data_IF_151763436826
#
_entry.id   IF_151763436826
#
_cell.length_a   1.000
_cell.length_b   1.000
_cell.length_c   1.000
_cell.angle_alpha   90.00
_cell.angle_beta   90.00
_cell.angle_gamma   90.00
#
_symmetry.space_group_name_H-M   'P 1'
#
loop_
_entity.id
_entity.type
_entity.pdbx_description
1 polymer ?
#
# COMPACT_ATOMS: atom_id res chain seq x y z
N UNK A 1 2.74 -10.77 -13.20
CA UNK A 1 3.07 -10.34 -11.57
C UNK A 1 3.32 -9.05 -11.60
N UNK A 2 1.61 -8.72 -10.74
CA UNK A 2 1.41 -7.57 -10.77
C UNK A 2 1.02 -6.86 -9.13
N UNK A 3 1.44 -5.88 -8.77
CA UNK A 3 1.55 -5.70 -7.24
C UNK A 3 0.58 -4.60 -7.40
N UNK A 4 -0.53 -4.56 -6.44
CA UNK A 4 -1.41 -3.41 -5.63
C UNK A 4 -1.49 -3.19 -4.41
N UNK A 5 -1.59 -2.19 -4.18
CA UNK A 5 -1.86 -1.72 -2.49
C UNK A 5 -3.77 -1.19 -2.52
N UNK A 6 -4.08 -1.75 -1.70
CA UNK A 6 -5.13 -1.18 -0.54
C UNK A 6 -4.27 -0.14 0.13
N UNK A 7 -5.07 1.41 0.00
CA UNK A 7 -4.85 2.66 1.20
C UNK A 7 -6.06 2.23 2.45
N UNK A 8 -5.85 1.84 3.26
CA UNK A 8 -6.77 2.47 4.44
C UNK A 8 -7.04 3.46 4.91
N UNK A 9 -7.94 4.17 4.79
CA UNK A 9 -7.81 5.65 5.10
C UNK A 9 -9.38 5.89 5.84
N UNK A 10 -9.09 6.76 7.25
CA UNK A 10 -9.66 6.87 8.01
C UNK A 10 -10.55 7.65 7.78
N UNK A 11 -10.67 7.99 6.79
CA UNK A 11 -12.15 9.33 6.18
C UNK A 11 -13.02 8.87 5.46
N UNK A 12 -12.87 7.32 4.26
CA UNK A 12 -13.54 6.76 3.45
C UNK A 12 -14.09 5.33 4.22
N UNK A 13 -14.98 4.76 4.21
CA UNK A 13 -15.41 3.07 4.05
C UNK A 13 -15.04 2.19 2.68
N UNK A 14 -14.81 3.85 1.89
CA UNK A 14 -14.11 3.16 0.13
C UNK A 14 -12.93 2.64 0.44
N UNK A 15 -12.14 1.47 0.86
CA UNK A 15 -10.60 1.57 0.21
C UNK A 15 -10.13 2.02 -1.08
N UNK A 16 -8.92 2.18 -1.17
CA UNK A 16 -8.31 2.71 -2.51
C UNK A 16 -7.46 1.98 -3.14
N UNK A 17 -7.58 1.50 -3.97
CA UNK A 17 -6.96 0.74 -4.88
C UNK A 17 -5.85 1.34 -5.93
N UNK A 18 -4.37 0.69 -5.68
CA UNK A 18 -3.89 1.49 -6.74
C UNK A 18 -2.83 0.71 -7.19
N UNK A 19 -2.18 0.37 -8.56
CA UNK A 19 -1.64 -0.62 -9.16
C UNK A 19 -0.04 -0.31 -8.80
N UNK A 20 0.86 -0.47 -7.97
CA UNK A 20 2.36 -0.65 -7.83
C UNK A 20 3.40 -0.56 -9.28
N UNK A 21 4.16 0.29 -9.70
CA UNK A 21 5.21 0.33 -10.64
C UNK A 21 6.17 -0.80 -9.76
N UNK A 22 6.26 -2.18 -9.62
CA UNK A 22 7.02 -2.49 -8.70
C UNK A 22 7.30 -4.44 -9.64
N UNK A 23 8.60 -4.65 -9.66
CA UNK A 23 9.45 -5.68 -10.19
C UNK A 23 9.55 -6.29 -9.01
N UNK A 24 9.34 -6.29 -7.92
CA UNK A 24 9.64 -7.07 -6.54
C UNK A 24 8.96 -6.66 -5.31
N UNK A 25 9.03 -7.23 -4.11
CA UNK A 25 7.69 -7.08 -2.80
C UNK A 25 8.65 -6.00 -2.21
N UNK A 26 10.15 -5.97 -2.46
CA UNK A 26 10.84 -4.42 -1.66
C UNK A 26 10.48 -2.83 -2.63
N UNK A 27 10.32 -3.00 -4.19
CA UNK A 27 9.72 -1.70 -5.04
C UNK A 27 8.61 -1.86 -4.29
N UNK A 28 7.54 -2.51 -4.53
CA UNK A 28 5.99 -2.79 -4.16
C UNK A 28 6.14 -2.03 -2.55
N UNK A 29 6.60 -2.96 -1.72
CA UNK A 29 7.01 -1.54 0.00
C UNK A 29 7.52 -0.12 -0.64
N UNK A 30 8.24 0.14 -1.08
CA UNK A 30 8.76 1.70 -1.29
C UNK A 30 8.16 2.42 -2.19
N UNK A 31 7.14 1.65 -3.36
CA UNK A 31 5.96 2.93 -3.89
C UNK A 31 4.98 2.65 -3.12
N UNK A 32 4.14 1.71 -2.19
CA UNK A 32 3.45 1.76 -1.08
C UNK A 32 3.84 2.82 -0.01
N UNK A 33 4.83 2.92 0.56
CA UNK A 33 5.40 3.62 1.39
C UNK A 33 4.97 5.36 0.80
N UNK A 34 5.21 5.56 -0.46
CA UNK A 34 4.89 6.84 -1.57
C UNK A 34 3.70 7.10 -1.37
N UNK A 35 2.87 6.30 -1.76
CA UNK A 35 1.53 6.56 -1.94
C UNK A 35 0.91 6.59 -0.30
N UNK A 36 1.35 6.28 0.51
CA UNK A 36 1.22 6.64 1.79
C UNK A 36 1.24 8.25 2.18
N UNK A 37 2.08 8.23 1.77
CA UNK A 37 3.13 9.71 2.08
C UNK A 37 2.41 10.76 1.36
N UNK A 38 1.37 10.38 0.20
CA UNK A 38 0.98 11.43 -0.43
C UNK A 38 -0.70 11.24 -0.13
N UNK A 39 -0.85 10.31 0.18
CA UNK A 39 -2.57 10.19 1.35
C UNK A 39 -2.03 10.54 2.86
N UNK A 40 -2.44 11.66 3.09
CA UNK A 40 -2.40 11.88 4.38
C UNK A 40 -3.83 11.24 5.76
N UNK A 41 -4.23 10.95 4.73
CA UNK A 41 -5.33 10.48 6.08
C UNK A 41 -4.94 8.72 5.72
N UNK A 42 -4.09 8.06 5.12
CA UNK A 42 -4.04 6.58 4.97
C UNK A 42 -3.21 6.03 6.07
N UNK A 43 -3.76 5.16 7.11
CA UNK A 43 -3.23 4.86 8.05
C UNK A 43 -2.34 3.49 7.85
N UNK A 44 -2.88 2.50 6.96
CA UNK A 44 -2.12 1.51 6.48
C UNK A 44 -2.44 1.32 4.75
N UNK A 45 -1.44 0.80 4.12
CA UNK A 45 -1.35 -0.03 3.06
C UNK A 45 -0.95 -1.68 3.03
N UNK A 46 -1.85 -2.15 2.65
CA UNK A 46 -1.94 -3.79 2.06
C UNK A 46 -1.39 -3.90 0.85
N UNK A 47 -0.89 -4.63 0.62
CA UNK A 47 -0.01 -5.06 -0.89
C UNK A 47 -0.28 -6.36 -1.30
N UNK A 48 -0.63 -6.34 -2.40
CA UNK A 48 -0.95 -7.71 -2.90
C UNK A 48 -0.18 -7.83 -3.90
N UNK A 49 0.00 -9.48 -4.40
CA UNK A 49 0.27 -10.07 -5.57
C UNK A 49 -0.82 -10.81 -6.04
N UNK A 50 -1.08 -10.65 -7.41
CA UNK A 50 -2.17 -11.36 -8.00
C UNK A 50 -3.52 -11.14 -7.05
N UNK A 51 -3.83 -12.21 -6.74
CA UNK A 51 -4.99 -12.32 -5.22
C UNK A 51 -4.23 -12.39 -4.00
N UNK A 52 -3.46 -12.69 -3.69
CA UNK A 52 -2.63 -12.87 -2.24
C UNK A 52 -1.85 -11.67 -1.54
N UNK A 53 -2.08 -11.49 -0.19
CA UNK A 53 -2.03 -10.43 0.40
C UNK A 53 -0.08 -10.66 0.85
N UNK A 54 0.39 -10.19 0.35
CA UNK A 54 2.05 -10.38 0.50
C UNK A 54 2.66 -9.55 1.55
N UNK A 55 1.86 -8.69 1.73
CA UNK A 55 2.89 -7.71 2.58
C UNK A 55 1.66 -6.28 3.40
N UNK A 56 2.00 -5.80 4.69
CA UNK A 56 1.36 -4.31 4.86
C UNK A 56 2.26 -3.98 5.98
N UNK A 57 1.91 -2.51 5.39
CA UNK A 57 3.11 -1.64 6.23
C UNK A 57 1.47 -0.34 7.10
N UNK A 58 2.01 -0.17 8.07
CA UNK A 58 1.35 0.55 8.90
C UNK A 58 2.19 2.50 8.86
N UNK A 59 1.52 3.52 8.82
CA UNK A 59 2.31 4.62 9.52
C UNK A 59 3.57 4.60 10.43
N UNK A 60 3.13 4.45 11.45
CA UNK A 60 3.62 4.00 12.67
C UNK A 60 5.05 2.90 12.68
N UNK A 61 4.87 1.96 11.30
CA UNK A 61 6.28 1.58 10.96
C UNK A 61 7.55 2.19 10.87
N UNK A 62 7.22 3.78 11.27
CA UNK A 62 8.73 4.56 10.13
C UNK A 62 9.34 4.62 11.83
N UNK A 63 10.19 2.99 11.63
CA UNK A 63 11.63 3.38 12.32
C UNK A 63 12.68 3.36 11.84
#
# INVERSE_FOLDING_TARGET
MTFFCFLDTDRSDTPHMEPLDAASLDDARIEARRLMAQHASASRARIFLDAAEVDMLRRDDSA
#
